data_IF_987807254537
#
_entry.id   IF_987807254537
#
_cell.length_a   1.000
_cell.length_b   1.000
_cell.length_c   1.000
_cell.angle_alpha   90.00
_cell.angle_beta   90.00
_cell.angle_gamma   90.00
#
_symmetry.space_group_name_H-M   'P 1'
#
loop_
_entity.id
_entity.type
_entity.pdbx_description
1 polymer ?
#
# COMPACT_ATOMS: atom_id res chain seq x y z
N UNK A 1 -12.84 7.05 -21.94
CA UNK A 1 -12.22 6.46 -20.66
C UNK A 1 -12.66 4.77 -19.98
N UNK A 2 -11.90 4.13 -19.98
CA UNK A 2 -12.79 2.97 -19.40
C UNK A 2 -13.41 2.62 -18.44
N UNK A 3 -14.94 2.07 -18.12
CA UNK A 3 -15.59 1.86 -16.97
C UNK A 3 -14.53 1.14 -16.06
N UNK A 4 -13.62 0.17 -16.24
CA UNK A 4 -13.25 -0.48 -15.49
C UNK A 4 -12.05 0.68 -14.61
N UNK A 5 -11.57 0.79 -15.09
CA UNK A 5 -10.16 1.74 -14.71
C UNK A 5 -10.99 2.97 -13.44
N UNK A 6 -11.67 3.58 -14.08
CA UNK A 6 -12.91 3.94 -12.92
C UNK A 6 -13.17 3.76 -11.55
N UNK A 7 -13.92 2.17 -11.85
CA UNK A 7 -14.24 1.75 -10.65
C UNK A 7 -13.43 1.19 -9.75
N UNK A 8 -12.07 0.96 -10.48
CA UNK A 8 -11.14 0.58 -9.60
C UNK A 8 -10.28 1.98 -8.72
N UNK A 9 -10.50 2.84 -9.44
CA UNK A 9 -9.85 4.21 -8.74
C UNK A 9 -10.79 4.74 -7.73
N UNK A 10 -12.27 3.84 -7.74
CA UNK A 10 -13.13 4.48 -6.56
C UNK A 10 -13.32 3.53 -5.58
N UNK A 11 -12.98 2.21 -5.92
CA UNK A 11 -13.18 1.32 -5.03
C UNK A 11 -11.55 1.53 -3.96
N UNK A 12 -10.73 1.89 -4.54
CA UNK A 12 -9.63 2.51 -3.58
C UNK A 12 -9.89 3.88 -2.93
N UNK A 13 -10.32 4.64 -3.77
CA UNK A 13 -10.35 5.99 -2.49
C UNK A 13 -11.88 5.67 -1.31
N UNK A 14 -12.41 4.77 -1.91
CA UNK A 14 -13.41 3.71 -0.86
C UNK A 14 -12.91 3.40 -0.01
N UNK A 15 -11.88 2.63 -0.18
CA UNK A 15 -11.09 1.62 1.23
C UNK A 15 -10.35 2.74 2.14
N UNK A 16 -9.96 4.00 1.46
CA UNK A 16 -8.89 4.83 2.00
C UNK A 16 -10.27 5.50 3.16
N UNK A 17 -11.60 5.80 2.81
CA UNK A 17 -12.78 6.19 3.81
C UNK A 17 -13.30 4.94 4.68
N UNK A 18 -12.96 4.15 4.57
CA UNK A 18 -13.84 2.77 5.26
C UNK A 18 -12.35 2.02 6.37
N UNK A 19 -11.75 2.69 6.02
CA UNK A 19 -10.25 2.08 7.00
C UNK A 19 -10.35 3.69 7.79
N UNK A 20 -10.50 4.86 7.90
CA UNK A 20 -10.54 6.09 8.03
C UNK A 20 -8.99 5.96 8.40
N UNK A 21 -8.11 6.26 7.13
CA UNK A 21 -6.99 6.33 6.99
C UNK A 21 -6.48 7.56 6.64
N UNK A 22 -8.10 8.79 5.73
CA UNK A 22 -7.94 9.77 5.30
C UNK A 22 -8.59 10.50 5.46
N UNK A 23 -8.34 11.80 5.56
CA UNK A 23 -9.37 13.14 5.52
C UNK A 23 -8.94 13.94 4.63
N UNK A 24 -10.08 14.28 3.81
CA UNK A 24 -9.95 15.35 3.11
C UNK A 24 -10.16 16.84 3.79
N UNK A 25 -8.85 17.43 4.04
CA UNK A 25 -8.43 18.96 4.54
C UNK A 25 -7.95 19.82 3.38
N UNK A 26 -9.15 20.94 3.58
CA UNK A 26 -8.30 22.42 2.42
C UNK A 26 -6.97 22.21 2.25
N UNK A 27 -6.14 22.48 1.11
CA UNK A 27 -4.87 23.37 1.42
C UNK A 27 -4.51 24.07 2.15
N UNK A 28 -3.90 23.77 3.27
CA UNK A 28 -3.23 25.05 3.92
C UNK A 28 -2.37 26.47 3.13
N UNK A 29 -2.37 27.34 3.84
CA UNK A 29 -1.62 28.71 3.23
C UNK A 29 -0.14 28.21 3.32
N UNK A 30 0.17 28.91 1.85
CA UNK A 30 1.49 28.60 1.51
C UNK A 30 2.57 26.99 1.65
N UNK A 31 1.60 26.30 1.68
CA UNK A 31 2.17 24.46 1.23
C UNK A 31 1.64 24.39 0.01
N UNK A 32 2.39 24.24 -0.78
CA UNK A 32 2.60 23.37 -2.15
C UNK A 32 1.99 21.73 -1.58
N UNK A 33 0.68 21.39 -2.21
CA UNK A 33 0.82 19.85 -2.05
C UNK A 33 1.35 19.03 -2.68
N UNK A 34 2.11 17.78 -2.44
CA UNK A 34 2.61 17.05 -2.85
C UNK A 34 1.55 16.51 -4.41
N UNK A 35 2.23 16.23 -5.72
CA UNK A 35 2.09 15.48 -6.98
C UNK A 35 1.37 14.17 -6.36
N UNK A 36 -0.18 13.87 -6.71
CA UNK A 36 -0.45 12.28 -6.26
C UNK A 36 -0.34 12.05 -7.88
N UNK A 37 0.11 10.37 -8.03
CA UNK A 37 0.18 9.77 -9.00
C UNK A 37 -0.78 8.57 -9.02
N UNK A 38 -1.59 8.38 -10.43
CA UNK A 38 -1.76 6.82 -10.17
C UNK A 38 -1.04 6.10 -11.11
N UNK A 39 -1.10 4.71 -10.29
CA UNK A 39 -0.25 3.65 -11.05
C UNK A 39 -1.62 2.14 -11.15
N UNK A 40 -1.48 2.13 -12.21
CA UNK A 40 -2.87 1.29 -13.52
C UNK A 40 -1.63 -0.36 -13.33
N UNK A 41 -2.77 -0.92 -12.77
CA UNK A 41 -1.67 -2.68 -13.26
C UNK A 41 -3.16 -3.93 -13.27
N UNK A 42 -3.47 -4.18 -14.21
CA UNK A 42 -4.06 -5.73 -14.96
C UNK A 42 -3.41 -6.83 -14.00
N UNK A 43 -4.36 -7.76 -13.71
CA UNK A 43 -3.80 -8.62 -12.94
C UNK A 43 -4.75 -9.77 -14.10
N UNK A 44 -3.57 -10.74 -14.32
CA UNK A 44 -3.85 -11.67 -15.03
C UNK A 44 -4.12 -12.89 -14.46
N UNK A 45 -4.75 -13.71 -14.68
CA UNK A 45 -5.12 -15.30 -14.30
C UNK A 45 -3.94 -16.61 -14.81
N UNK A 46 -3.95 -17.48 -14.52
CA UNK A 46 -3.08 -18.56 -15.55
C UNK A 46 -3.17 -18.50 -17.02
N UNK A 47 -4.47 -18.37 -17.50
CA UNK A 47 -4.16 -18.31 -19.11
C UNK A 47 -4.47 -16.84 -19.24
N UNK A 48 -3.72 -16.01 -19.15
CA UNK A 48 -3.26 -14.44 -19.02
C UNK A 48 -4.65 -13.39 -19.40
N UNK A 49 -5.59 -13.78 -18.94
CA UNK A 49 -7.10 -13.16 -19.36
C UNK A 49 -6.67 -12.01 -17.87
N UNK A 50 -7.22 -10.96 -18.37
CA UNK A 50 -7.29 -10.34 -17.41
C UNK A 50 -8.68 -10.34 -16.55
N UNK A 51 -8.58 -10.13 -15.16
CA UNK A 51 -9.72 -10.63 -14.23
C UNK A 51 -9.60 -9.59 -13.68
N UNK A 52 -8.76 -8.42 -13.43
CA UNK A 52 -9.11 -7.53 -12.52
C UNK A 52 -8.40 -5.93 -12.68
N UNK A 53 -8.44 -5.07 -13.20
CA UNK A 53 -7.82 -3.74 -12.87
C UNK A 53 -8.03 -3.06 -11.22
N UNK A 54 -5.88 -3.45 -11.08
CA UNK A 54 -5.65 -2.80 -10.13
C UNK A 54 -5.43 -1.26 -10.36
N UNK A 55 -6.28 0.06 -9.55
CA UNK A 55 -5.20 1.08 -9.66
C UNK A 55 -4.56 1.34 -8.28
N UNK A 56 -3.87 2.17 -7.95
CA UNK A 56 -3.06 2.50 -6.59
C UNK A 56 -2.96 3.73 -7.06
N UNK A 57 -3.28 4.73 -5.64
CA UNK A 57 -3.08 6.21 -5.44
C UNK A 57 -1.50 6.24 -5.09
N UNK A 58 -0.77 7.25 -5.19
CA UNK A 58 0.76 7.26 -4.58
C UNK A 58 1.19 8.59 -4.87
N UNK A 59 2.33 9.12 -3.78
CA UNK A 59 2.79 10.42 -4.03
C UNK A 59 3.48 10.35 -4.87
N UNK A 60 4.26 11.14 -5.13
CA UNK A 60 5.27 11.28 -5.92
C UNK A 60 6.63 12.01 -4.77
N UNK A 61 7.44 10.89 -3.95
CA UNK A 61 7.74 10.63 -3.10
C UNK A 61 9.33 11.79 -3.33
N UNK A 62 9.32 11.70 -4.51
CA UNK A 62 10.52 12.90 -4.91
C UNK A 62 11.28 14.31 -4.23
N UNK A 63 9.75 14.91 -3.97
CA UNK A 63 9.43 15.83 -3.28
C UNK A 63 9.27 15.70 -1.62
N UNK A 64 9.53 14.54 -0.72
CA UNK A 64 8.96 14.40 0.25
C UNK A 64 10.06 15.05 1.16
N UNK A 65 9.88 15.95 2.25
CA UNK A 65 11.05 16.48 3.04
C UNK A 65 10.87 15.71 3.87
N UNK A 66 11.90 15.88 4.68
CA UNK A 66 12.20 15.05 6.31
C UNK A 66 11.50 16.18 7.60
N UNK A 67 10.72 15.81 8.45
CA UNK A 67 10.35 16.71 9.35
C UNK A 67 9.01 17.81 8.89
N UNK A 68 8.98 17.49 7.33
CA UNK A 68 7.51 18.10 7.03
C UNK A 68 6.24 17.36 6.72
N UNK A 69 7.30 16.37 5.82
CA UNK A 69 5.59 15.45 4.88
C UNK A 69 6.13 13.92 5.71
N UNK A 70 7.37 13.50 6.53
CA UNK A 70 7.48 12.58 7.07
C UNK A 70 8.15 12.68 8.63
N UNK A 71 8.05 12.02 9.66
CA UNK A 71 8.98 11.53 10.88
C UNK A 71 10.05 10.67 10.60
N UNK A 72 9.65 10.21 10.37
CA UNK A 72 10.70 8.56 10.77
C UNK A 72 10.35 7.64 8.77
N UNK A 73 10.89 6.90 8.66
CA UNK A 73 11.00 6.02 7.13
C UNK A 73 11.02 4.78 7.84
N UNK A 74 10.14 4.46 7.33
CA UNK A 74 10.24 2.69 8.08
C UNK A 74 10.15 1.65 6.43
N UNK A 75 11.08 1.34 6.18
CA UNK A 75 10.69 0.01 4.82
C UNK A 75 10.84 -1.04 5.73
N UNK A 76 9.99 -1.58 5.23
CA UNK A 76 9.30 -3.45 6.46
C UNK A 76 9.85 -4.37 5.18
N UNK A 77 11.36 -4.54 5.12
CA UNK A 77 11.64 -5.01 4.03
C UNK A 77 11.84 -6.38 4.72
N UNK A 78 10.89 -7.56 4.91
CA UNK A 78 11.25 -9.05 5.59
C UNK A 78 12.37 -9.43 4.90
N UNK A 79 13.36 -9.53 5.90
CA UNK A 79 14.66 -10.33 5.62
C UNK A 79 14.45 -11.85 5.30
N UNK A 80 14.63 -12.41 4.17
CA UNK A 80 14.57 -14.07 4.06
C UNK A 80 15.39 -14.95 4.71
N UNK A 81 16.37 -14.03 5.92
CA UNK A 81 17.19 -14.93 6.61
C UNK A 81 16.50 -14.89 7.84
N UNK A 82 16.18 -13.97 8.78
CA UNK A 82 15.08 -13.57 9.27
C UNK A 82 13.94 -14.78 9.65
N UNK A 83 13.25 -14.76 8.51
CA UNK A 83 12.03 -15.47 8.40
C UNK A 83 12.61 -16.94 8.30
N UNK A 84 13.58 -16.97 7.97
CA UNK A 84 14.02 -18.94 8.61
C UNK A 84 14.57 -18.85 9.49
N UNK A 85 15.21 -18.20 10.20
CA UNK A 85 15.60 -18.51 11.56
C UNK A 85 14.18 -18.69 12.19
N UNK A 86 13.64 -17.65 12.37
CA UNK A 86 11.87 -17.33 13.04
C UNK A 86 11.32 -18.58 12.69
N UNK A 87 10.75 -19.58 11.51
CA UNK A 87 10.47 -20.76 11.08
C UNK A 87 10.85 -21.86 11.80
N UNK A 88 12.50 -22.27 11.68
CA UNK A 88 13.02 -23.25 12.38
C UNK A 88 12.94 -23.26 14.10
N UNK A 89 13.41 -21.97 14.60
CA UNK A 89 12.63 -22.08 15.94
C UNK A 89 11.63 -22.44 16.24
N UNK A 90 10.30 -21.95 15.87
CA UNK A 90 8.98 -21.98 16.01
C UNK A 90 9.11 -23.66 15.90
N UNK A 91 9.63 -24.35 14.82
CA UNK A 91 9.14 -25.76 14.34
C UNK A 91 10.27 -26.80 15.77
N UNK A 92 11.45 -25.96 15.68
CA UNK A 92 11.81 -26.45 17.32
C UNK A 92 11.04 -26.52 18.31
N UNK A 93 10.57 -25.17 18.92
CA UNK A 93 9.30 -24.97 19.81
C UNK A 93 8.09 -25.33 19.94
N UNK A 94 7.81 -26.31 18.56
CA UNK A 94 6.65 -26.66 18.21
C UNK A 94 5.47 -25.65 18.01
N UNK A 95 5.97 -24.73 17.68
CA UNK A 95 4.71 -23.71 17.45
C UNK A 95 3.68 -23.49 16.80
N UNK A 96 2.71 -22.83 16.69
CA UNK A 96 1.77 -22.45 15.26
C UNK A 96 2.18 -21.29 15.17
N UNK A 97 2.16 -21.32 13.40
CA UNK A 97 2.70 -20.15 12.69
C UNK A 97 1.54 -20.08 12.17
N UNK A 98 1.07 -18.72 12.10
CA UNK A 98 -0.13 -18.35 10.96
C UNK A 98 0.43 -17.15 10.35
N UNK A 99 0.05 -17.26 9.05
CA UNK A 99 0.39 -16.66 7.92
C UNK A 99 -0.92 -15.36 7.83
N UNK A 100 -0.86 -14.20 7.59
CA UNK A 100 -1.53 -12.82 7.35
C UNK A 100 -1.31 -12.32 6.16
N UNK A 101 -2.07 -12.48 4.95
CA UNK A 101 -1.67 -11.33 3.77
C UNK A 101 -2.44 -10.38 4.06
N UNK A 102 -1.60 -9.27 4.35
CA UNK A 102 -3.47 -7.99 4.07
C UNK A 102 -3.00 -7.61 3.10
N UNK A 103 -4.40 -7.35 2.29
CA UNK A 103 -4.96 -7.04 1.23
C UNK A 103 -4.20 -5.63 0.96
N UNK A 104 -4.42 -4.59 2.31
CA UNK A 104 -4.24 -3.31 1.80
C UNK A 104 -3.35 -2.83 3.17
N UNK A 105 -1.62 -3.27 2.98
CA UNK A 105 -1.18 -2.96 3.80
C UNK A 105 -0.34 -0.81 3.84
N UNK A 106 -0.93 -0.05 5.11
CA UNK A 106 -0.36 0.72 4.62
C UNK A 106 1.15 0.85 5.30
N UNK A 107 2.15 1.64 5.04
CA UNK A 107 3.50 1.54 5.24
C UNK A 107 3.32 2.71 6.65
N UNK A 108 2.41 3.07 7.69
CA UNK A 108 2.46 4.01 8.39
C UNK A 108 1.54 4.84 8.35
N UNK A 109 0.69 5.88 9.01
CA UNK A 109 0.30 6.95 8.71
C UNK A 109 1.25 7.81 10.11
#
# INVERSE_FOLDING_TARGET
TDPAWIESMQEELLQFKRLYVWVLVPAPDNISPLTLNWLFKNKHDEEQTVIRNKSCLVVKGYRQEEGIDFKESFASVAIMEAIRIFLSYAAHKSFLVFQMDVKTAFLHG
#
